data_IF_211692835069
#
_entry.id   IF_211692835069
#
_cell.length_a   1.000
_cell.length_b   1.000
_cell.length_c   1.000
_cell.angle_alpha   90.00
_cell.angle_beta   90.00
_cell.angle_gamma   90.00
#
_symmetry.space_group_name_H-M   'P 1'
#
loop_
_entity.id
_entity.type
_entity.pdbx_description
1 polymer ?
#
# COMPACT_ATOMS: atom_id res chain seq x y z
N UNK A 1 -13.07 9.75 -11.64
CA UNK A 1 -11.29 9.14 -11.96
C UNK A 1 -11.81 7.43 -12.53
N UNK A 2 -11.06 7.15 -13.56
CA UNK A 2 -10.93 5.99 -13.56
C UNK A 2 -10.38 4.94 -12.44
N UNK A 3 -11.00 4.14 -11.67
CA UNK A 3 -10.35 3.25 -10.82
C UNK A 3 -9.85 1.78 -11.95
N UNK A 4 -8.68 1.08 -11.85
CA UNK A 4 -8.52 0.21 -12.85
C UNK A 4 -8.87 -1.32 -12.14
N UNK A 5 -10.26 -1.44 -12.04
CA UNK A 5 -10.48 -3.22 -11.67
C UNK A 5 -10.16 -4.16 -11.35
N UNK A 6 -9.34 -4.47 -11.00
CA UNK A 6 -7.90 -5.92 -11.30
C UNK A 6 -8.92 -7.27 -10.74
N UNK A 7 -9.17 -7.94 -11.80
CA UNK A 7 -9.58 -9.51 -11.04
C UNK A 7 -8.44 -10.18 -10.61
N UNK A 8 -8.31 -10.96 -9.45
CA UNK A 8 -7.66 -11.92 -9.53
C UNK A 8 -7.06 -12.64 -10.51
N UNK A 9 -8.12 -13.12 -11.36
CA UNK A 9 -7.92 -13.95 -12.83
C UNK A 9 -7.06 -13.38 -13.85
N UNK A 10 -7.08 -11.43 -13.18
CA UNK A 10 -6.61 -10.92 -14.10
C UNK A 10 -5.04 -10.68 -13.61
N UNK A 11 -4.63 -10.90 -12.95
CA UNK A 11 -3.22 -10.78 -12.07
C UNK A 11 -2.41 -11.16 -13.42
N UNK A 12 -2.64 -12.06 -14.07
CA UNK A 12 -1.16 -11.98 -15.07
C UNK A 12 -0.91 -10.64 -15.93
N UNK A 13 -1.87 -9.66 -16.01
CA UNK A 13 -1.74 -8.42 -16.63
C UNK A 13 -0.86 -7.27 -15.92
N UNK A 14 -0.87 -7.76 -14.21
CA UNK A 14 -0.18 -6.61 -13.39
C UNK A 14 1.42 -7.38 -13.43
N UNK A 15 1.46 -8.14 -14.29
CA UNK A 15 3.09 -8.77 -14.41
C UNK A 15 4.06 -8.04 -15.24
N UNK A 16 4.71 -7.25 -14.84
CA UNK A 16 5.71 -6.37 -16.06
C UNK A 16 7.08 -6.65 -15.86
N UNK A 17 7.84 -6.98 -16.49
CA UNK A 17 8.79 -7.56 -15.96
C UNK A 17 9.77 -5.98 -16.32
N UNK A 18 9.60 -5.04 -16.76
CA UNK A 18 10.55 -3.75 -16.61
C UNK A 18 9.81 -2.57 -15.30
N UNK A 19 8.72 -2.79 -14.68
CA UNK A 19 8.84 -2.76 -13.46
C UNK A 19 9.41 -3.38 -12.18
N UNK A 20 9.50 -4.34 -12.76
CA UNK A 20 10.06 -5.40 -11.31
C UNK A 20 8.98 -6.24 -10.74
N UNK A 21 9.56 -6.87 -9.61
CA UNK A 21 8.70 -7.24 -8.78
C UNK A 21 7.43 -7.14 -8.31
N UNK A 22 6.21 -7.63 -8.37
CA UNK A 22 4.98 -7.18 -8.02
C UNK A 22 4.60 -7.43 -6.71
N UNK A 23 3.91 -7.29 -5.99
CA UNK A 23 3.30 -7.26 -4.69
C UNK A 23 1.46 -6.70 -4.81
N UNK A 24 0.91 -7.51 -4.98
CA UNK A 24 -0.35 -7.33 -4.93
C UNK A 24 -1.49 -7.79 -3.66
N UNK A 25 -2.10 -6.57 -3.70
CA UNK A 25 -3.19 -6.71 -2.25
C UNK A 25 -4.29 -6.81 -3.06
N UNK A 26 -5.86 -7.97 -3.56
CA UNK A 26 -7.05 -7.00 -3.97
C UNK A 26 -7.98 -7.82 -3.10
N UNK A 27 -9.03 -7.24 -2.69
CA UNK A 27 -10.08 -7.28 -2.76
C UNK A 27 -11.14 -8.27 -3.13
N UNK A 28 -11.79 -8.66 -2.51
CA UNK A 28 -12.50 -10.52 -3.38
C UNK A 28 -13.76 -9.76 -3.82
N UNK A 29 -14.15 -8.41 -3.67
CA UNK A 29 -15.40 -8.01 -4.52
C UNK A 29 -15.01 -7.17 -5.61
N UNK A 30 -13.47 -6.94 -6.01
CA UNK A 30 -13.39 -6.26 -7.04
C UNK A 30 -13.63 -4.70 -6.71
N UNK A 31 -14.00 -4.39 -5.49
CA UNK A 31 -13.77 -2.97 -5.39
C UNK A 31 -12.16 -1.90 -5.34
N UNK A 32 -11.65 -2.64 -4.50
CA UNK A 32 -10.02 -2.43 -3.87
C UNK A 32 -8.90 -3.13 -4.36
N UNK A 33 -7.86 -2.76 -4.13
CA UNK A 33 -6.89 -3.02 -4.54
C UNK A 33 -6.11 -2.01 -4.49
N UNK A 34 -4.53 -2.74 -3.97
CA UNK A 34 -3.00 -1.68 -4.07
C UNK A 34 -1.82 -2.26 -5.44
N UNK A 35 -1.17 -2.01 -5.65
CA UNK A 35 -0.34 -2.55 -5.86
C UNK A 35 1.30 -1.95 -6.42
N UNK A 36 2.25 -2.72 -5.04
CA UNK A 36 3.28 -2.37 -5.40
C UNK A 36 4.42 -2.67 -6.34
N UNK A 37 5.06 -2.29 -7.06
CA UNK A 37 6.37 -2.57 -7.65
C UNK A 37 7.82 -2.21 -7.51
N UNK A 38 8.35 -3.21 -7.23
CA UNK A 38 10.11 -3.39 -6.96
C UNK A 38 10.26 -3.43 -7.51
N UNK A 39 11.86 -2.75 -7.55
CA UNK A 39 12.74 -3.56 -8.88
C UNK A 39 13.44 -4.68 -8.06
N UNK A 40 13.98 -5.71 -9.08
CA UNK A 40 14.31 -6.99 -8.64
C UNK A 40 15.86 -7.16 -8.16
N UNK A 41 16.27 -6.17 -8.26
CA UNK A 41 17.83 -6.34 -7.37
C UNK A 41 17.42 -5.47 -6.21
N UNK A 42 16.58 -4.91 -5.46
CA UNK A 42 15.87 -4.61 -3.97
C UNK A 42 15.35 -6.06 -3.60
N UNK A 43 16.09 -6.07 -2.43
CA UNK A 43 15.62 -7.37 -1.59
C UNK A 43 14.14 -6.81 -1.04
N UNK A 44 12.78 -8.08 -1.48
CA UNK A 44 11.96 -7.30 -0.98
C UNK A 44 10.65 -8.73 -0.42
N UNK A 45 10.07 -7.93 0.42
CA UNK A 45 9.19 -9.41 1.44
C UNK A 45 8.24 -8.79 1.95
N UNK A 46 7.03 -9.47 1.36
CA UNK A 46 5.73 -8.81 2.14
C UNK A 46 5.84 -9.28 3.53
N UNK A 47 5.02 -8.19 4.26
CA UNK A 47 4.81 -8.50 6.01
C UNK A 47 3.85 -8.75 6.62
N UNK A 48 2.94 -7.78 5.45
CA UNK A 48 1.23 -7.90 6.25
C UNK A 48 0.35 -7.14 4.90
N UNK A 49 -0.31 -7.98 4.92
CA UNK A 49 -1.67 -7.68 3.82
C UNK A 49 -3.24 -7.64 5.22
N UNK A 50 -4.07 -6.57 5.02
CA UNK A 50 -5.52 -6.50 5.18
C UNK A 50 -6.57 -7.09 4.13
N UNK A 51 -7.34 -7.28 5.09
CA UNK A 51 -8.22 -7.90 4.22
C UNK A 51 -9.61 -7.27 3.46
N UNK A 52 -9.34 -5.70 3.88
CA UNK A 52 -9.81 -5.20 3.12
C UNK A 52 -9.34 -4.93 1.75
N UNK A 53 -8.51 -5.22 1.41
CA UNK A 53 -7.29 -4.69 -0.14
C UNK A 53 -7.21 -3.27 0.35
N UNK A 54 -6.43 -2.53 1.31
CA UNK A 54 -6.24 -1.50 1.45
C UNK A 54 -5.03 -1.30 1.95
N UNK A 55 -4.71 -1.76 2.81
CA UNK A 55 -2.97 -1.80 3.44
C UNK A 55 -2.16 -3.01 3.09
N UNK A 56 -0.91 -2.64 2.45
CA UNK A 56 0.20 -3.88 1.79
C UNK A 56 1.40 -3.15 2.63
N UNK A 57 2.04 -3.96 3.14
CA UNK A 57 3.37 -3.68 3.71
C UNK A 57 4.47 -4.31 3.16
N UNK A 58 5.33 -3.70 2.31
CA UNK A 58 6.66 -4.71 2.62
C UNK A 58 8.20 -4.24 2.87
N UNK A 59 8.58 -4.91 3.87
CA UNK A 59 10.34 -4.47 3.72
C UNK A 59 10.97 -4.33 2.82
N UNK A 60 11.54 -3.41 2.20
CA UNK A 60 12.98 -3.22 1.46
C UNK A 60 14.20 -3.37 2.27
N UNK A 61 15.30 -3.98 1.65
CA UNK A 61 16.64 -3.76 2.01
C UNK A 61 16.85 -2.67 0.89
N UNK A 62 18.07 -1.60 1.41
CA UNK A 62 18.58 -0.60 0.54
C UNK A 62 19.78 -0.17 1.44
N UNK A 63 20.89 -0.42 0.95
CA UNK A 63 21.64 -0.06 1.91
C UNK A 63 22.45 -0.65 2.60
N UNK A 64 21.97 -2.00 3.16
CA UNK A 64 21.89 -2.71 4.61
C UNK A 64 20.77 -1.97 5.52
N UNK A 65 19.87 -1.08 5.45
CA UNK A 65 18.71 -0.73 6.12
C UNK A 65 17.53 -1.35 5.34
N UNK A 66 16.52 -1.60 6.97
CA UNK A 66 15.50 -1.97 6.56
C UNK A 66 14.34 -1.30 6.48
N UNK A 67 13.98 -0.96 5.39
CA UNK A 67 12.71 -0.50 5.46
C UNK A 67 11.52 -0.67 5.24
N UNK A 68 10.19 -0.35 6.03
CA UNK A 68 8.90 -1.02 6.05
C UNK A 68 8.43 0.48 4.83
N UNK A 69 7.86 -0.09 3.79
CA UNK A 69 6.97 0.59 2.38
C UNK A 69 5.57 0.38 3.02
N UNK A 70 4.47 1.24 3.17
CA UNK A 70 3.65 0.58 3.29
C UNK A 70 2.55 1.20 2.82
N UNK A 71 1.50 0.67 1.60
CA UNK A 71 1.22 1.26 0.69
C UNK A 71 -0.54 0.78 1.08
N UNK A 72 -1.31 2.13 0.91
CA UNK A 72 -2.27 2.78 1.71
C UNK A 72 -3.39 2.90 0.58
N UNK A 73 -4.85 2.59 0.44
CA UNK A 73 -5.76 2.84 -0.14
C UNK A 73 -7.06 3.65 1.29
N UNK A 74 -7.04 4.79 1.50
CA UNK A 74 -8.13 4.87 2.88
C UNK A 74 -9.51 5.19 2.06
N UNK A 75 -10.34 4.65 3.17
CA UNK A 75 -11.82 4.93 2.68
C UNK A 75 -12.10 6.39 2.77
N UNK A 76 -13.72 6.46 1.99
CA UNK A 76 -14.02 7.86 1.80
C UNK A 76 -14.29 8.48 3.53
N UNK A 77 -14.95 7.34 4.44
CA UNK A 77 -15.39 7.34 5.49
C UNK A 77 -15.59 6.01 6.18
N UNK A 78 -15.39 6.01 7.61
CA UNK A 78 -14.64 6.64 8.29
C UNK A 78 -13.58 6.39 8.62
N UNK A 79 -12.67 7.28 8.35
CA UNK A 79 -11.36 7.61 8.27
C UNK A 79 -10.28 7.10 9.38
N UNK A 80 -10.99 7.84 10.37
CA UNK A 80 -10.57 7.58 11.75
C UNK A 80 -9.80 6.33 12.36
N UNK A 81 -11.24 5.13 12.32
CA UNK A 81 -11.05 4.12 12.23
C UNK A 81 -10.07 3.54 11.34
N UNK A 82 -10.10 3.42 10.12
CA UNK A 82 -8.61 3.20 9.35
C UNK A 82 -6.93 3.52 9.56
N UNK A 83 -6.91 5.20 9.96
CA UNK A 83 -5.82 5.13 10.28
C UNK A 83 -5.39 4.85 12.13
N UNK A 84 -6.33 4.65 12.76
CA UNK A 84 -6.08 4.03 13.55
C UNK A 84 -5.65 2.31 13.79
N UNK A 85 -6.68 1.63 13.40
CA UNK A 85 -6.03 0.10 12.61
C UNK A 85 -4.63 0.27 12.02
N UNK A 86 -4.38 1.50 11.60
CA UNK A 86 -3.05 1.68 10.80
C UNK A 86 -1.70 1.97 11.74
N UNK A 87 -1.55 3.02 12.22
CA UNK A 87 -1.16 3.20 13.54
C UNK A 87 -1.26 1.75 14.43
N UNK A 88 -1.91 1.49 15.01
CA UNK A 88 -2.16 0.10 15.38
C UNK A 88 -0.69 -0.96 15.21
N UNK A 89 -0.84 -1.21 13.93
CA UNK A 89 -0.52 -2.24 13.19
C UNK A 89 0.65 -1.83 12.73
N UNK A 90 1.27 -0.48 12.18
CA UNK A 90 2.70 -0.09 12.36
C UNK A 90 3.33 -0.41 13.62
N UNK A 91 2.41 0.21 14.94
CA UNK A 91 3.54 0.22 16.21
C UNK A 91 3.34 -1.37 16.63
N UNK A 92 2.93 -2.65 16.32
CA UNK A 92 3.43 -3.89 16.58
C UNK A 92 4.51 -4.50 15.75
N UNK A 93 4.81 -3.87 14.60
CA UNK A 93 5.61 -4.58 13.57
C UNK A 93 6.99 -3.77 14.07
N UNK A 94 7.23 -2.68 14.66
CA UNK A 94 8.73 -2.03 15.28
C UNK A 94 9.63 -1.82 14.77
N UNK A 95 9.10 -1.17 13.43
CA UNK A 95 10.19 -0.95 12.19
C UNK A 95 10.98 0.57 12.55
N UNK A 96 12.02 1.14 12.42
CA UNK A 96 12.41 2.14 12.55
C UNK A 96 12.33 3.34 11.28
N UNK A 97 12.95 2.59 9.96
CA UNK A 97 12.64 3.46 9.15
C UNK A 97 11.05 2.79 8.24
N UNK A 98 10.42 3.93 8.36
CA UNK A 98 9.03 3.65 7.50
C UNK A 98 8.64 4.54 6.23
N UNK A 99 8.29 4.55 5.70
CA UNK A 99 7.62 5.02 4.11
C UNK A 99 6.33 4.46 3.91
N UNK A 100 5.46 5.93 4.41
CA UNK A 100 3.62 5.14 3.90
C UNK A 100 3.63 6.13 2.91
N UNK A 101 2.86 5.44 1.34
CA UNK A 101 2.38 6.39 0.19
C UNK A 101 1.36 5.71 -0.33
N UNK A 102 0.12 6.07 -1.25
CA UNK A 102 -0.71 5.55 -1.65
C UNK A 102 -1.59 6.87 -1.55
N UNK A 103 -2.88 6.24 -1.77
CA UNK A 103 -4.10 7.67 -1.94
C UNK A 103 -4.77 7.80 -0.09
N UNK A 104 -4.20 8.66 0.46
CA UNK A 104 -4.85 8.94 2.49
C UNK A 104 -6.65 9.87 1.84
N UNK A 105 -6.62 9.90 1.07
CA UNK A 105 -8.10 10.31 0.62
C UNK A 105 -8.41 11.44 1.52
N UNK A 106 -7.60 12.36 2.22
CA UNK A 106 -7.96 13.58 3.14
C UNK A 106 -7.33 15.12 2.73
N UNK A 107 -8.00 15.69 3.29
CA UNK A 107 -7.10 16.88 3.13
C UNK A 107 -6.07 17.41 4.67
N UNK A 108 -4.92 17.42 3.67
CA UNK A 108 -4.24 17.23 5.40
C UNK A 108 -4.00 18.75 5.87
N UNK A 109 -4.21 19.73 5.58
CA UNK A 109 -4.05 21.74 5.22
C UNK A 109 -4.97 21.99 4.15
N UNK A 110 -6.07 22.18 5.01
CA UNK A 110 -7.17 23.07 4.41
C UNK A 110 -7.17 24.20 4.06
N UNK A 111 -5.94 24.95 4.27
CA UNK A 111 -5.36 26.16 3.73
C UNK A 111 -4.07 26.10 2.36
N UNK A 112 -3.50 25.13 2.05
CA UNK A 112 -2.71 24.95 1.03
C UNK A 112 -3.42 23.78 -0.02
N UNK A 113 -4.23 23.34 0.30
CA UNK A 113 -5.20 22.27 -0.64
C UNK A 113 -6.44 22.89 -0.59
N UNK A 114 -6.97 23.81 -0.56
CA UNK A 114 -8.14 24.62 -1.22
C UNK A 114 -7.40 25.56 -1.75
N UNK A 115 -7.78 25.37 -3.09
CA UNK A 115 -8.00 26.48 -3.87
C UNK A 115 -9.11 27.19 -4.28
#
# INVERSE_FOLDING_TARGET
ERTCRVSTNALYLLNNKKLGKVFVLLDEQKKRGVVLYIKEWILAKEVFKDKDGRILMVEIELEYRKILLVEIYAPNDPQEIFFQKLYNKIKDIQYEEICILGDFNTVIDKTLDYK
#
